data_IF_980802866377
#
_entry.id   IF_980802866377
#
_cell.length_a   1.000
_cell.length_b   1.000
_cell.length_c   1.000
_cell.angle_alpha   90.00
_cell.angle_beta   90.00
_cell.angle_gamma   90.00
#
_symmetry.space_group_name_H-M   'P 1'
#
loop_
_entity.id
_entity.type
_entity.pdbx_description
1 polymer ?
#
# COMPACT_ATOMS: atom_id res chain seq x y z
N UNK A 1 5.14 -8.26 -19.34
CA UNK A 1 3.45 -8.40 -18.16
C UNK A 1 4.25 -7.68 -17.09
N UNK A 2 3.66 -6.75 -16.79
CA UNK A 2 4.18 -6.02 -15.48
C UNK A 2 3.91 -6.82 -14.38
N UNK A 3 4.56 -6.82 -13.15
CA UNK A 3 4.53 -7.63 -12.20
C UNK A 3 4.14 -6.83 -10.82
N UNK A 4 2.61 -6.93 -10.62
CA UNK A 4 2.39 -5.51 -9.56
C UNK A 4 2.46 -6.04 -7.69
N UNK A 5 2.65 -5.50 -6.82
CA UNK A 5 2.40 -5.84 -6.12
C UNK A 5 1.71 -4.51 -5.11
N UNK A 6 0.35 -5.28 -4.39
CA UNK A 6 -0.59 -3.82 -3.90
C UNK A 6 -0.01 -4.17 -2.10
N UNK A 7 0.12 -3.11 -1.51
CA UNK A 7 0.15 -3.05 -0.27
C UNK A 7 -1.11 -2.12 0.11
N UNK A 8 -1.52 -2.93 1.65
CA UNK A 8 -3.13 -2.43 2.27
C UNK A 8 -4.03 -2.86 0.63
N UNK A 9 -3.98 -3.67 0.06
CA UNK A 9 -4.69 -3.58 -1.08
C UNK A 9 -6.56 -3.42 -0.93
N UNK A 10 -7.05 -3.52 0.29
CA UNK A 10 -8.25 -3.37 0.15
C UNK A 10 -9.15 -4.48 -0.60
N UNK A 11 -10.01 -4.06 -1.32
CA UNK A 11 -10.54 -4.68 -2.30
C UNK A 11 -10.13 -4.08 -3.75
N UNK A 12 -8.80 -4.04 -3.57
CA UNK A 12 -8.17 -3.89 -5.29
C UNK A 12 -8.69 -2.62 -5.75
N UNK A 13 -8.44 -1.85 -5.89
CA UNK A 13 -8.95 -0.44 -6.74
C UNK A 13 -8.06 -0.81 -7.97
N UNK A 14 -6.75 -0.50 -7.19
CA UNK A 14 -5.68 -0.53 -8.37
C UNK A 14 -5.77 -1.52 -9.03
N UNK A 15 -5.51 -2.98 -8.53
CA UNK A 15 -6.01 -4.11 -9.55
C UNK A 15 -6.99 -3.71 -10.70
N UNK A 16 -8.71 -3.36 -10.26
CA UNK A 16 -9.58 -2.51 -11.43
C UNK A 16 -9.46 -1.88 -12.02
N UNK A 17 -8.53 -0.80 -11.75
CA UNK A 17 -7.64 0.22 -12.59
C UNK A 17 -6.95 -0.06 -13.87
N UNK A 18 -6.25 -0.92 -13.59
CA UNK A 18 -5.26 -1.80 -14.11
C UNK A 18 -6.31 -2.60 -15.47
N UNK A 19 -6.83 -3.26 -14.95
CA UNK A 19 -8.20 -4.17 -15.58
C UNK A 19 -8.84 -3.33 -16.68
N UNK A 20 -9.32 -2.15 -15.94
CA UNK A 20 -10.25 -1.16 -17.10
C UNK A 20 -8.92 -0.69 -18.17
N UNK A 21 -8.00 0.03 -17.81
CA UNK A 21 -6.80 0.19 -18.72
C UNK A 21 -6.36 -0.95 -19.67
N UNK A 22 -6.89 -2.14 -19.30
CA UNK A 22 -6.46 -3.50 -20.52
C UNK A 22 -4.68 -3.52 -20.04
N UNK A 23 -4.72 -2.86 -19.02
CA UNK A 23 -3.03 -3.35 -18.50
C UNK A 23 -2.34 -4.70 -18.84
N UNK A 24 -1.18 -5.11 -19.46
CA UNK A 24 -0.86 -6.15 -19.35
C UNK A 24 0.29 -6.72 -18.14
N UNK A 25 -0.51 -7.05 -17.35
CA UNK A 25 -0.13 -7.02 -15.34
C UNK A 25 -0.26 -8.71 -15.04
N UNK A 26 -0.01 -9.01 -14.47
CA UNK A 26 0.26 -9.89 -13.07
C UNK A 26 0.20 -9.38 -11.32
N UNK A 27 -0.94 -9.46 -10.76
CA UNK A 27 -0.99 -9.06 -9.08
C UNK A 27 0.44 -10.64 -8.66
N UNK A 28 1.37 -10.35 -8.44
CA UNK A 28 2.26 -10.99 -7.75
C UNK A 28 2.30 -11.52 -6.32
N UNK A 29 1.27 -10.48 -5.76
CA UNK A 29 0.98 -10.53 -4.25
C UNK A 29 0.58 -9.63 -3.74
N UNK A 30 -0.53 -9.26 -2.36
CA UNK A 30 -0.80 -8.27 -1.76
C UNK A 30 -0.50 -8.39 -0.17
N UNK A 31 -0.61 -7.26 0.55
CA UNK A 31 -0.90 -7.30 1.84
C UNK A 31 -2.00 -6.67 2.05
N UNK A 32 -2.95 -7.09 2.88
CA UNK A 32 -3.83 -6.93 3.59
C UNK A 32 -4.24 -7.70 4.90
N UNK A 33 -5.09 -7.04 5.47
CA UNK A 33 -5.16 -7.71 7.43
C UNK A 33 -6.74 -8.02 7.25
N UNK A 34 -7.74 -7.32 6.92
CA UNK A 34 -8.93 -7.00 6.98
C UNK A 34 -9.54 -8.38 5.76
N UNK A 35 -10.08 -9.44 6.74
CA UNK A 35 -10.28 -10.42 6.68
C UNK A 35 -11.61 -9.92 5.20
N UNK A 36 -12.68 -8.95 5.66
CA UNK A 36 -13.89 -8.32 5.01
C UNK A 36 -13.27 -8.05 3.03
N UNK A 37 -12.03 -6.81 3.40
CA UNK A 37 -11.80 -6.53 2.65
C UNK A 37 -11.18 -7.46 1.50
N UNK A 38 -10.46 -8.94 1.49
CA UNK A 38 -9.94 -10.07 0.97
C UNK A 38 -11.37 -10.52 0.66
N UNK A 39 -12.19 -10.60 1.04
CA UNK A 39 -13.60 -11.17 0.81
C UNK A 39 -14.69 -10.30 -0.27
N UNK A 40 -14.86 -9.03 0.08
CA UNK A 40 -14.96 -8.44 -1.30
C UNK A 40 -13.48 -8.48 -2.46
N UNK A 41 -12.30 -8.52 -2.40
CA UNK A 41 -11.15 -8.84 -3.30
C UNK A 41 -11.73 -9.78 -4.05
N UNK A 42 -11.69 -10.81 -3.52
CA UNK A 42 -11.83 -12.38 -4.36
C UNK A 42 -13.17 -12.15 -5.20
N UNK A 43 -14.32 -11.59 -4.22
CA UNK A 43 -15.99 -11.27 -5.13
C UNK A 43 -15.92 -10.24 -5.79
N UNK A 44 -14.65 -9.04 -6.35
CA UNK A 44 -14.25 -8.44 -7.51
C UNK A 44 -13.93 -9.08 -8.36
N UNK A 45 -12.67 -9.34 -8.21
CA UNK A 45 -11.43 -10.03 -9.25
C UNK A 45 -11.97 -11.35 -9.19
N UNK A 46 -12.49 -12.28 -8.64
CA UNK A 46 -12.71 -14.07 -9.01
C UNK A 46 -11.39 -15.04 -8.53
N UNK A 47 -10.66 -14.03 -7.69
CA UNK A 47 -9.08 -14.56 -7.56
C UNK A 47 -9.00 -13.97 -6.38
N UNK A 48 -8.08 -14.61 -5.36
CA UNK A 48 -7.22 -13.83 -4.47
C UNK A 48 -5.90 -14.06 -4.40
N UNK A 49 -4.90 -13.10 -5.00
CA UNK A 49 -3.32 -13.20 -5.07
C UNK A 49 -2.93 -13.66 -3.72
N UNK A 50 -1.75 -14.07 -3.54
CA UNK A 50 -1.19 -14.87 -2.73
C UNK A 50 -1.38 -13.15 -1.54
N UNK A 51 -1.51 -13.54 -0.37
CA UNK A 51 -1.80 -12.64 0.80
C UNK A 51 -0.68 -12.86 1.31
N UNK A 52 0.39 -11.72 2.05
CA UNK A 52 1.22 -11.93 2.52
C UNK A 52 0.77 -11.16 4.04
N UNK A 53 -0.58 -10.47 4.32
CA UNK A 53 -0.93 -10.00 5.40
C UNK A 53 -0.56 -9.16 6.32
N UNK A 54 0.28 -8.94 7.32
CA UNK A 54 1.04 -7.42 7.84
C UNK A 54 1.96 -7.18 7.45
N UNK A 55 1.85 -6.16 6.63
CA UNK A 55 3.17 -5.26 6.48
C UNK A 55 4.67 -5.54 6.52
N UNK A 56 4.28 -5.76 8.23
CA UNK A 56 5.20 -5.30 9.27
C UNK A 56 5.80 -6.87 9.37
N UNK A 57 5.09 -7.28 8.86
CA UNK A 57 5.54 -9.02 9.07
C UNK A 57 6.50 -9.27 7.97
N UNK A 58 6.52 -8.64 6.90
CA UNK A 58 6.66 -9.62 5.38
C UNK A 58 8.32 -9.34 5.82
N UNK A 59 8.54 -10.92 5.10
CA UNK A 59 10.16 -10.80 4.70
C UNK A 59 10.38 -10.65 3.25
N UNK A 60 10.52 -9.47 2.78
CA UNK A 60 10.99 -9.24 1.53
C UNK A 60 11.94 -9.65 0.60
N UNK A 61 13.06 -10.44 1.53
CA UNK A 61 13.91 -11.32 0.52
C UNK A 61 13.20 -12.61 0.36
N UNK A 62 11.94 -13.28 0.79
CA UNK A 62 11.55 -14.51 0.31
C UNK A 62 10.02 -13.72 -0.43
N UNK A 63 9.60 -12.88 -0.50
CA UNK A 63 8.58 -12.29 -1.38
C UNK A 63 8.75 -12.01 -2.91
N UNK A 64 7.85 -12.40 -3.73
CA UNK A 64 8.29 -11.90 -5.40
C UNK A 64 8.90 -10.26 -5.70
N UNK A 65 9.96 -10.45 -7.16
CA UNK A 65 9.84 -9.15 -7.72
C UNK A 65 8.79 -8.97 -7.87
N UNK A 66 8.65 -7.51 -7.90
CA UNK A 66 7.75 -6.73 -8.79
C UNK A 66 8.28 -5.20 -9.39
N UNK A 67 7.42 -5.37 -10.59
CA UNK A 67 7.59 -3.72 -11.28
C UNK A 67 7.02 -2.56 -11.04
N UNK A 68 5.88 -3.00 -10.49
CA UNK A 68 5.09 -1.65 -9.25
C UNK A 68 4.43 -2.21 -8.22
N UNK A 69 4.92 -1.12 -7.12
CA UNK A 69 4.29 -1.53 -5.76
C UNK A 69 3.47 -0.13 -6.02
N UNK A 70 2.41 -1.00 -5.38
CA UNK A 70 0.84 0.48 -5.00
C UNK A 70 0.65 0.36 -3.61
N UNK A 71 0.61 1.31 -2.89
CA UNK A 71 0.36 1.30 -1.73
C UNK A 71 -0.56 2.57 -0.90
N UNK A 72 -1.71 2.41 -0.63
CA UNK A 72 -2.63 3.15 -0.14
C UNK A 72 -2.72 2.91 1.53
N UNK A 73 -1.86 3.52 2.33
CA UNK A 73 -1.52 3.22 3.54
C UNK A 73 -2.88 4.00 4.65
N UNK A 74 -3.40 3.63 5.99
CA UNK A 74 -4.11 3.89 6.20
C UNK A 74 -3.93 5.30 6.39
N UNK A 75 -4.74 6.28 6.46
CA UNK A 75 -5.00 7.32 6.72
C UNK A 75 -5.72 8.34 8.32
N UNK A 76 -6.16 7.40 9.08
CA UNK A 76 -6.83 8.00 9.89
C UNK A 76 -6.24 9.02 11.25
N UNK A 77 -4.97 8.75 11.51
CA UNK A 77 -3.93 9.50 11.74
C UNK A 77 -3.94 11.09 11.54
N UNK A 78 -3.97 10.93 10.12
CA UNK A 78 -3.65 12.35 9.33
C UNK A 78 -4.73 12.56 8.23
N UNK A 79 -6.09 12.03 8.57
CA UNK A 79 -7.31 12.47 8.01
C UNK A 79 -7.55 14.21 8.64
N UNK A 80 -8.13 15.28 8.29
CA UNK A 80 -9.19 16.26 8.79
C UNK A 80 -10.06 15.63 9.45
N UNK A 81 -10.88 14.25 9.17
CA UNK A 81 -11.90 13.71 10.23
C UNK A 81 -11.37 12.79 11.49
N UNK A 82 -10.13 12.28 11.24
CA UNK A 82 -9.40 11.63 12.17
C UNK A 82 -8.52 12.60 13.42
N UNK A 83 -8.14 11.52 14.11
CA UNK A 83 -7.51 11.97 15.56
C UNK A 83 -6.17 12.61 15.38
N UNK A 84 -5.63 13.18 13.74
CA UNK A 84 -4.67 13.74 13.32
C UNK A 84 -3.47 13.14 14.09
N UNK A 85 -2.89 12.15 14.80
CA UNK A 85 -1.88 11.48 15.45
C UNK A 85 -0.82 12.02 14.83
N UNK A 86 -1.02 11.79 13.41
CA UNK A 86 0.14 12.07 12.34
C UNK A 86 0.65 10.75 11.97
N UNK A 87 1.84 10.67 11.30
CA UNK A 87 2.53 9.66 11.11
C UNK A 87 4.35 9.61 11.06
N UNK A 88 4.91 9.87 12.25
CA UNK A 88 5.76 9.90 12.21
C UNK A 88 6.86 8.65 12.43
N UNK A 89 8.42 8.02 11.96
CA UNK A 89 8.48 6.92 11.86
C UNK A 89 8.58 6.13 13.46
N UNK A 90 7.99 5.12 13.70
CA UNK A 90 8.35 4.83 14.64
C UNK A 90 6.99 4.89 15.82
N UNK A 91 6.13 6.04 15.80
CA UNK A 91 5.28 6.41 16.51
C UNK A 91 4.26 5.43 16.93
N UNK A 92 4.15 4.22 16.13
CA UNK A 92 3.27 3.31 16.34
C UNK A 92 1.94 3.54 16.02
N UNK A 93 1.74 4.70 15.43
CA UNK A 93 0.28 4.82 14.53
C UNK A 93 -0.26 3.82 13.16
N UNK A 94 -1.71 3.68 12.89
CA UNK A 94 -1.79 3.05 11.99
C UNK A 94 -0.76 3.57 10.40
N UNK A 95 -1.18 5.04 10.56
CA UNK A 95 -0.76 6.03 9.17
C UNK A 95 1.08 5.90 9.47
N UNK A 96 1.59 5.17 10.33
CA UNK A 96 3.34 5.18 10.38
C UNK A 96 3.42 4.03 9.53
N UNK A 97 2.78 3.17 9.04
CA UNK A 97 3.42 2.25 8.08
C UNK A 97 3.31 2.10 7.28
N UNK A 98 3.35 3.98 6.35
CA UNK A 98 4.05 4.16 5.30
C UNK A 98 5.46 3.77 5.49
N UNK A 99 5.97 4.25 6.66
CA UNK A 99 7.60 3.73 6.50
C UNK A 99 7.73 2.12 6.38
N UNK A 100 6.79 1.06 6.77
CA UNK A 100 6.93 -0.49 6.52
C UNK A 100 7.03 -0.67 4.65
N UNK A 101 6.34 0.53 4.02
CA UNK A 101 6.59 0.42 2.85
C UNK A 101 8.20 0.99 2.20
N UNK A 102 8.92 1.64 2.93
CA UNK A 102 10.10 1.67 2.69
C UNK A 102 11.00 0.71 2.68
N UNK A 103 10.73 -0.72 3.51
CA UNK A 103 11.59 -1.61 3.42
C UNK A 103 11.28 -1.93 2.13
N UNK A 104 9.95 -2.23 2.21
CA UNK A 104 9.31 -2.92 0.56
C UNK A 104 10.65 -2.28 -0.59
N UNK A 105 10.48 -1.34 -0.69
CA UNK A 105 11.15 -0.08 -1.76
C UNK A 105 12.54 -0.33 -1.85
N UNK A 106 12.80 -0.37 -1.17
CA UNK A 106 14.60 -0.28 -0.63
C UNK A 106 15.20 -2.07 -1.13
N UNK A 107 13.93 -2.94 -0.79
CA UNK A 107 14.68 -4.10 -0.93
C UNK A 107 14.37 -4.52 -2.04
N UNK A 108 13.04 -4.04 -2.65
CA UNK A 108 12.57 -4.58 -4.28
C UNK A 108 13.08 -3.90 -5.22
N UNK A 109 13.15 -2.32 -5.26
CA UNK A 109 13.85 -1.37 -5.92
C UNK A 109 12.89 -1.73 -7.07
N UNK A 110 11.33 -1.29 -6.77
CA UNK A 110 10.39 -1.36 -8.17
C UNK A 110 10.99 -0.09 -8.95
N UNK A 111 10.07 -0.12 -10.33
CA UNK A 111 10.69 0.79 -11.35
C UNK A 111 9.20 1.62 -11.15
N UNK A 112 8.25 1.45 -10.61
CA UNK A 112 7.04 2.48 -10.54
C UNK A 112 6.70 2.72 -9.04
N UNK A 113 5.85 3.55 -8.39
CA UNK A 113 5.10 3.51 -6.82
C UNK A 113 4.10 4.45 -7.46
N UNK A 114 3.18 3.66 -6.70
CA UNK A 114 2.14 4.12 -6.80
C UNK A 114 1.46 4.70 -5.30
N UNK A 115 1.60 5.81 -4.95
CA UNK A 115 1.07 6.32 -3.31
C UNK A 115 -0.33 6.72 -3.45
N UNK A 116 -1.70 6.60 -2.86
CA UNK A 116 -2.95 7.40 -2.35
C UNK A 116 -2.72 7.65 -1.21
N UNK A 117 -3.53 8.66 -1.01
CA UNK A 117 -3.39 9.20 0.42
C UNK A 117 -4.46 10.58 0.61
N UNK A 118 -4.94 11.19 1.60
CA UNK A 118 -5.44 12.04 1.62
C UNK A 118 -4.78 13.55 1.50
N UNK A 119 -5.60 14.35 1.12
CA UNK A 119 -4.63 15.68 0.89
C UNK A 119 -4.04 16.35 2.28
N UNK A 120 -4.43 16.16 3.51
CA UNK A 120 -4.06 16.16 4.76
C UNK A 120 -2.21 15.66 4.81
N UNK A 121 -2.01 14.95 4.24
CA UNK A 121 -0.67 14.22 4.10
C UNK A 121 0.63 15.23 4.11
N UNK A 122 -0.02 16.35 3.19
CA UNK A 122 1.23 17.53 2.76
C UNK A 122 0.12 18.55 3.53
N UNK A 123 -0.16 18.71 4.44
CA UNK A 123 -0.79 19.67 5.43
C UNK A 123 0.56 20.03 6.23
N UNK A 124 0.44 20.97 6.79
CA UNK A 124 1.59 21.72 7.79
C UNK A 124 1.99 20.83 8.58
N UNK A 125 1.44 20.25 9.12
CA UNK A 125 1.82 19.64 10.40
C UNK A 125 2.47 18.08 9.67
N UNK A 126 1.84 17.41 8.76
CA UNK A 126 2.71 16.55 8.52
C UNK A 126 3.51 16.33 7.30
N UNK A 127 4.14 17.64 6.79
CA UNK A 127 4.84 18.00 5.56
C UNK A 127 6.57 17.66 6.12
N UNK A 128 6.93 17.91 7.06
CA UNK A 128 8.22 17.35 7.27
C UNK A 128 8.26 15.55 6.81
N UNK A 129 7.53 14.98 7.43
CA UNK A 129 7.55 13.53 7.19
C UNK A 129 7.08 12.89 5.78
N UNK A 130 6.18 14.35 4.98
CA UNK A 130 6.40 13.78 3.71
C UNK A 130 7.34 14.48 2.46
N UNK A 131 8.19 14.96 3.66
CA UNK A 131 9.58 15.54 2.24
C UNK A 131 10.33 14.39 3.21
N UNK A 132 10.54 14.10 3.89
CA UNK A 132 11.45 12.90 3.66
C UNK A 132 11.29 11.85 3.06
N UNK A 133 9.95 11.55 3.01
CA UNK A 133 9.81 10.38 1.95
C UNK A 133 10.26 10.58 1.25
N UNK A 134 10.34 11.76 -0.17
CA UNK A 134 10.14 11.86 -1.39
C UNK A 134 11.77 12.02 -1.48
#
# INVERSE_FOLDING_TARGET
>A
MMKVFEAFAGYGSQHLALKRLKADFEIVGISEIDKYALKCYEALHGTLPTNYGDISKIDWAEAPDFDLFTYSFPCQDISIVGQRKGFDEGSGTESSLLWECKKAIEAKKPKILLMENVKNLVGKKNKSNFDKWL
#
